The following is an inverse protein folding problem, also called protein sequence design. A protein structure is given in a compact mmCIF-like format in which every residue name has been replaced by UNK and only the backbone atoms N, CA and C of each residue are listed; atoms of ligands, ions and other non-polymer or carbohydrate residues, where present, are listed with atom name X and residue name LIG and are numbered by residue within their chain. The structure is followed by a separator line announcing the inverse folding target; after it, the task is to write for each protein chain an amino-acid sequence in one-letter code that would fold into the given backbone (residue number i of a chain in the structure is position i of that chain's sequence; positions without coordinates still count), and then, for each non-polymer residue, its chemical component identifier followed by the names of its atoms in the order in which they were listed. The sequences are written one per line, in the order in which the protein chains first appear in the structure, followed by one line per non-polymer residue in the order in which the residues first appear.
data_IF_031692320667
#
_entry.id   IF_031692320667
#
_cell.length_a   1.000
_cell.length_b   1.000
_cell.length_c   1.000
_cell.angle_alpha   90.00
_cell.angle_beta   90.00
_cell.angle_gamma   90.00
#
_symmetry.space_group_name_H-M   'P 1'
#
loop_
_entity.id
_entity.type
_entity.pdbx_description
1 polymer ?
#
# COMPACT_ATOMS: atom_id res chain seq x y z
N UNK A 1 10.07 -19.71 -34.28
CA UNK A 1 10.70 -19.46 -33.92
C UNK A 1 11.03 -17.86 -33.60
N UNK A 2 10.32 -17.57 -32.43
CA UNK A 2 10.50 -15.91 -32.08
C UNK A 2 10.50 -15.99 -30.13
N UNK A 3 11.87 -15.13 -30.40
CA UNK A 3 12.17 -14.68 -28.93
C UNK A 3 11.14 -15.14 -27.50
N UNK A 4 12.01 -15.34 -26.53
CA UNK A 4 11.61 -15.50 -25.12
C UNK A 4 11.72 -14.46 -24.54
N UNK A 5 11.49 -13.44 -23.67
CA UNK A 5 11.39 -12.18 -23.40
C UNK A 5 12.69 -12.24 -22.43
N UNK A 6 13.66 -11.09 -22.91
CA UNK A 6 14.73 -10.52 -22.29
C UNK A 6 14.04 -9.97 -21.40
N UNK A 7 13.57 -10.26 -20.42
CA UNK A 7 12.95 -9.47 -19.08
C UNK A 7 14.59 -9.22 -18.67
N UNK A 8 15.01 -7.89 -18.55
CA UNK A 8 16.11 -7.49 -17.52
C UNK A 8 15.85 -8.38 -16.19
N UNK A 9 17.18 -9.01 -15.67
CA UNK A 9 16.87 -9.69 -14.66
C UNK A 9 17.15 -8.54 -13.56
N UNK A 10 16.25 -8.71 -12.56
CA UNK A 10 16.30 -8.08 -11.39
C UNK A 10 17.62 -6.98 -10.77
N UNK A 11 18.67 -8.15 -11.16
CA UNK A 11 20.44 -8.14 -10.66
C UNK A 11 20.89 -6.89 -11.94
N UNK A 12 20.73 -6.74 -13.19
CA UNK A 12 20.75 -5.53 -13.72
C UNK A 12 20.30 -3.98 -13.54
N UNK A 13 19.01 -4.15 -12.53
CA UNK A 13 18.81 -2.93 -12.24
C UNK A 13 19.64 -2.07 -10.57
N UNK A 14 20.73 -3.52 -10.15
CA UNK A 14 21.81 -2.68 -8.76
C UNK A 14 22.93 -2.88 -9.38
N UNK A 15 23.68 -1.64 -8.53
CA UNK A 15 25.30 -1.32 -9.13
C UNK A 15 26.19 -2.14 -8.82
N UNK A 16 27.17 -3.10 -9.51
CA UNK A 16 28.15 -4.00 -9.49
C UNK A 16 28.48 -4.11 -8.35
N UNK A 17 28.75 -2.99 -7.35
CA UNK A 17 29.59 -2.87 -6.09
C UNK A 17 28.52 -4.01 -5.22
N UNK A 18 27.40 -3.38 -5.34
CA UNK A 18 26.18 -3.63 -4.30
C UNK A 18 26.01 -5.33 -4.30
N UNK A 19 25.70 -6.03 -6.05
CA UNK A 19 26.23 -7.13 -6.07
C UNK A 19 27.13 -8.23 -5.12
N UNK A 20 27.90 -7.33 -5.54
CA UNK A 20 29.84 -7.89 -4.89
C UNK A 20 29.42 -8.11 -3.36
N UNK A 21 28.77 -7.25 -2.32
CA UNK A 21 29.23 -6.84 -1.14
C UNK A 21 27.80 -8.25 -0.91
N UNK A 22 26.67 -8.31 -1.45
CA UNK A 22 25.53 -9.30 -1.16
C UNK A 22 26.07 -10.66 -1.48
N UNK A 23 27.00 -11.16 -2.18
CA UNK A 23 27.71 -12.46 -2.37
C UNK A 23 28.63 -13.09 -1.47
N UNK A 24 29.45 -11.96 -0.79
CA UNK A 24 30.05 -12.13 0.69
C UNK A 24 29.48 -12.23 1.66
N UNK A 25 28.35 -11.96 1.48
CA UNK A 25 27.42 -12.20 3.02
C UNK A 25 27.07 -13.83 2.93
N UNK A 26 26.83 -14.20 4.67
CA UNK A 26 26.18 -15.26 4.82
C UNK A 26 24.69 -15.52 5.28
N UNK A 27 23.87 -16.43 5.24
CA UNK A 27 22.89 -16.57 4.80
C UNK A 27 21.92 -16.01 6.24
N UNK A 28 22.65 -15.23 7.22
CA UNK A 28 22.11 -14.92 8.25
C UNK A 28 22.20 -13.41 8.53
N UNK A 29 23.14 -13.01 7.64
CA UNK A 29 23.69 -11.97 7.31
C UNK A 29 22.19 -10.95 5.77
N UNK A 30 22.40 -12.30 5.07
CA UNK A 30 21.18 -12.14 3.87
C UNK A 30 19.75 -12.01 4.88
N UNK A 31 19.42 -12.94 5.39
CA UNK A 31 18.24 -12.43 6.10
C UNK A 31 18.24 -11.14 6.96
N UNK A 32 19.16 -10.59 7.25
CA UNK A 32 18.51 -9.44 8.43
C UNK A 32 19.38 -8.62 7.45
N UNK A 33 19.53 -8.40 5.91
CA UNK A 33 19.56 -7.36 4.97
C UNK A 33 18.25 -7.25 4.24
N UNK A 34 17.66 -8.41 4.45
CA UNK A 34 16.00 -8.87 3.75
C UNK A 34 14.90 -7.43 4.60
N UNK A 35 15.40 -8.53 6.10
CA UNK A 35 14.14 -7.57 7.15
C UNK A 35 14.44 -6.10 6.68
N UNK A 36 15.33 -5.99 6.41
CA UNK A 36 16.26 -3.90 6.57
C UNK A 36 15.61 -3.48 5.25
N UNK A 37 15.45 -4.51 4.01
CA UNK A 37 14.94 -3.71 2.70
C UNK A 37 13.35 -3.63 3.07
N UNK A 38 12.76 -4.92 3.57
CA UNK A 38 11.70 -4.57 3.57
C UNK A 38 10.80 -3.76 4.60
N UNK A 39 11.52 -3.63 5.79
CA UNK A 39 11.35 -1.96 6.87
C UNK A 39 11.89 -0.84 6.36
N UNK A 40 12.82 -0.95 5.19
CA UNK A 40 13.42 0.63 4.83
C UNK A 40 12.23 0.96 3.15
N UNK A 41 11.58 -0.30 3.29
CA UNK A 41 10.45 -0.14 1.53
C UNK A 41 9.14 0.49 2.62
N UNK A 42 8.70 -0.14 3.68
CA UNK A 42 7.84 0.07 4.41
C UNK A 42 7.98 1.65 4.94
N UNK A 43 9.19 1.90 4.88
CA UNK A 43 9.65 3.36 5.54
C UNK A 43 9.37 4.77 4.06
N UNK A 44 9.34 4.10 3.16
CA UNK A 44 9.54 4.82 1.70
C UNK A 44 8.08 4.83 1.16
N UNK A 45 7.69 4.09 1.40
CA UNK A 45 5.73 4.11 0.87
C UNK A 45 5.55 5.62 1.53
N UNK A 46 4.65 6.20 0.97
CA UNK A 46 4.37 7.19 1.05
C UNK A 46 2.95 7.06 2.05
N UNK A 47 3.17 7.42 3.48
CA UNK A 47 2.40 6.86 5.02
C UNK A 47 0.75 6.27 4.49
N UNK A 48 0.09 5.40 4.43
CA UNK A 48 -1.01 4.64 4.03
C UNK A 48 -2.09 5.77 4.11
N UNK A 49 -2.47 6.29 5.13
CA UNK A 49 -2.79 7.37 5.65
C UNK A 49 -3.05 8.68 4.23
N UNK A 50 -1.84 8.76 4.38
CA UNK A 50 -1.97 9.92 2.85
C UNK A 50 -2.19 9.61 1.75
N UNK A 51 -2.14 8.14 1.10
CA UNK A 51 -2.79 7.52 -0.07
C UNK A 51 -4.10 7.48 -0.13
N UNK A 52 -4.59 7.04 1.55
CA UNK A 52 -6.27 7.06 1.82
C UNK A 52 -6.74 8.18 1.54
N UNK A 53 -6.06 9.50 2.12
CA UNK A 53 -6.76 10.53 1.85
C UNK A 53 -6.64 11.77 0.82
N UNK A 54 -5.79 11.21 -0.17
CA UNK A 54 -5.86 11.21 -2.05
C UNK A 54 -6.68 10.18 -2.53
N UNK A 55 -7.30 9.30 -2.10
CA UNK A 55 -7.88 8.53 -2.84
C UNK A 55 -9.48 8.21 -2.44
N UNK A 56 -9.82 8.38 -1.38
CA UNK A 56 -11.11 8.64 -0.66
C UNK A 56 -11.93 9.69 -1.19
N UNK A 57 -13.51 9.29 -1.69
CA UNK A 57 -14.20 9.59 -2.69
C UNK A 57 -15.05 10.36 -1.84
N UNK A 58 -14.83 10.44 0.00
CA UNK A 58 -15.74 11.40 0.87
C UNK A 58 -14.32 11.98 1.78
N UNK A 59 -15.31 12.36 2.96
CA UNK A 59 -14.55 13.28 3.50
C UNK A 59 -14.26 11.89 4.72
N UNK A 60 -12.90 11.26 4.81
CA UNK A 60 -12.20 10.25 6.14
C UNK A 60 -12.18 11.11 7.11
N UNK A 61 -13.08 10.64 8.00
CA UNK A 61 -13.78 10.86 9.63
C UNK A 61 -12.15 10.43 10.34
N UNK A 62 -11.44 9.16 10.62
CA UNK A 62 -10.91 8.35 11.07
C UNK A 62 -9.91 7.31 10.68
N UNK A 63 -8.98 7.31 10.83
CA UNK A 63 -7.85 5.68 10.19
C UNK A 63 -7.87 5.22 11.47
N UNK A 64 -7.98 4.23 11.39
CA UNK A 64 -7.29 3.48 12.79
C UNK A 64 -6.22 2.12 12.14
N UNK A 65 -4.62 2.24 12.10
CA UNK A 65 -3.80 1.25 11.22
C UNK A 65 -3.48 0.07 12.61
N UNK A 66 -3.62 -0.99 11.96
CA UNK A 66 -4.01 -2.44 12.86
C UNK A 66 -2.72 -2.98 12.12
N UNK A 67 -1.71 -2.32 11.71
CA UNK A 67 -0.12 -2.96 11.14
C UNK A 67 -0.62 -3.68 9.93
N UNK A 68 -1.42 -4.86 10.00
CA UNK A 68 -1.76 -5.62 8.43
C UNK A 68 -2.58 -5.19 7.73
N UNK A 69 -3.49 -3.86 8.22
CA UNK A 69 -4.71 -3.76 7.43
C UNK A 69 -5.05 -1.94 8.06
N UNK A 70 -5.44 -1.06 7.68
CA UNK A 70 -5.85 0.01 7.79
C UNK A 70 -7.80 0.07 7.77
N UNK A 71 -8.32 0.62 9.06
CA UNK A 71 -9.56 0.60 8.90
C UNK A 71 -10.15 2.19 9.00
N UNK A 72 -10.57 2.42 7.77
CA UNK A 72 -10.94 3.65 7.67
C UNK A 72 -12.50 3.96 7.91
N UNK A 73 -12.56 5.45 8.66
CA UNK A 73 -14.29 5.42 8.34
C UNK A 73 -14.49 6.64 7.63
N UNK A 74 -15.72 6.59 6.18
CA UNK A 74 -15.48 7.61 5.32
C UNK A 74 -17.27 8.40 5.65
N UNK A 75 -17.14 9.43 5.96
CA UNK A 75 -18.47 9.96 5.09
C UNK A 75 -18.71 10.44 3.67
N UNK A 76 -19.82 9.55 3.40
CA UNK A 76 -20.24 10.03 2.15
C UNK A 76 -20.15 11.24 1.47
N UNK A 77 -19.97 11.69 0.22
CA UNK A 77 -20.21 12.90 -0.12
C UNK A 77 -21.74 13.58 -0.35
N UNK A 78 -21.71 14.66 0.11
CA UNK A 78 -23.08 15.10 -0.13
C UNK A 78 -23.45 15.39 -0.83
N UNK A 79 -25.11 14.45 -1.61
CA UNK A 79 -25.75 14.26 -2.32
C UNK A 79 -26.56 15.81 -3.05
N UNK A 80 -26.18 16.24 -3.94
CA UNK A 80 -26.34 18.25 -4.09
C UNK A 80 -27.75 18.61 -3.82
N UNK A 81 -28.91 16.95 -3.22
CA UNK A 81 -30.59 17.28 -3.40
C UNK A 81 -30.64 17.10 -1.51
N UNK A 82 -30.03 16.66 -1.01
CA UNK A 82 -30.02 16.62 0.22
C UNK A 82 -29.52 17.33 1.72
N UNK A 83 -29.74 18.71 1.80
CA UNK A 83 -28.95 19.44 2.68
C UNK A 83 -29.16 18.89 4.41
N UNK A 84 -29.92 17.74 4.60
CA UNK A 84 -30.27 17.18 5.73
C UNK A 84 -29.63 15.80 6.66
N UNK A 85 -29.29 15.35 6.33
CA UNK A 85 -28.86 14.09 6.71
C UNK A 85 -27.55 13.57 6.62
N UNK A 86 -26.50 14.07 7.42
CA UNK A 86 -25.13 13.53 6.78
C UNK A 86 -24.89 11.79 6.89
N UNK A 87 -25.28 11.19 6.09
CA UNK A 87 -25.58 9.73 5.36
C UNK A 87 -24.81 8.88 6.63
N UNK A 88 -24.45 7.53 6.75
CA UNK A 88 -24.09 7.48 7.88
C UNK A 88 -22.59 7.02 7.19
N UNK A 89 -21.96 6.96 8.57
CA UNK A 89 -20.46 6.85 8.16
C UNK A 89 -20.28 5.33 7.80
N UNK A 90 -19.91 5.46 6.94
CA UNK A 90 -19.38 3.54 5.81
C UNK A 90 -17.58 3.45 6.41
N UNK A 91 -17.38 2.28 6.97
CA UNK A 91 -16.45 1.75 7.18
C UNK A 91 -15.90 0.67 6.38
N UNK A 92 -14.77 1.09 6.37
CA UNK A 92 -13.39 0.20 5.14
C UNK A 92 -12.55 -0.57 5.74
N UNK A 93 -12.45 -1.89 5.43
CA UNK A 93 -10.80 -2.44 5.20
C UNK A 93 -9.96 -2.08 3.92
N UNK A 94 -8.88 -1.51 4.06
CA UNK A 94 -8.03 -0.89 3.31
C UNK A 94 -6.59 -1.19 3.31
N UNK A 95 -6.04 -2.08 2.42
CA UNK A 95 -4.67 -2.65 1.98
C UNK A 95 -4.39 -2.03 1.01
N UNK A 96 -2.91 -1.98 0.90
CA UNK A 96 -2.08 -1.81 -0.24
C UNK A 96 -2.03 -3.58 -0.95
N UNK A 97 -2.80 -3.52 -2.19
CA UNK A 97 -2.68 -3.86 -3.31
C UNK A 97 -0.96 -3.91 -4.37
N UNK A 98 -0.09 -4.93 -4.15
CA UNK A 98 1.15 -4.72 -5.26
C UNK A 98 0.83 -5.80 -6.57
N UNK A 99 0.67 -4.84 -7.85
CA UNK A 99 0.21 -5.66 -8.82
C UNK A 99 1.49 -6.34 -9.28
N UNK A 100 1.43 -7.41 -10.30
CA UNK A 100 2.21 -7.89 -11.18
C UNK A 100 3.45 -6.72 -11.89
N UNK A 101 2.89 -5.79 -12.70
CA UNK A 101 3.85 -5.13 -13.37
C UNK A 101 4.48 -3.78 -12.04
N UNK A 102 4.24 -4.33 -10.71
CA UNK A 102 5.39 -3.44 -9.29
C UNK A 102 4.52 -1.97 -9.40
N UNK A 103 3.15 -1.98 -10.07
CA UNK A 103 2.40 -0.74 -9.33
C UNK A 103 1.62 -0.90 -8.21
N UNK A 104 1.60 -0.07 -7.28
CA UNK A 104 0.50 -0.17 -6.10
C UNK A 104 -0.59 0.36 -5.98
N UNK A 105 -1.68 -0.18 -5.49
CA UNK A 105 -2.92 0.56 -5.22
C UNK A 105 -3.89 0.39 -4.14
N UNK A 106 -4.73 1.00 -4.01
CA UNK A 106 -5.13 0.78 -2.43
C UNK A 106 -6.19 0.02 -2.59
N UNK A 107 -6.82 -1.08 -1.99
CA UNK A 107 -7.65 -2.08 -1.97
C UNK A 107 -9.16 -1.76 -1.44
N UNK A 108 -10.15 -0.94 -1.11
CA UNK A 108 -10.97 -0.62 -0.79
C UNK A 108 -12.04 -2.05 -0.30
N UNK A 109 -12.46 -2.67 0.85
CA UNK A 109 -13.97 -3.23 1.56
C UNK A 109 -14.37 -3.07 2.40
N UNK A 110 -15.85 -2.51 1.40
CA UNK A 110 -16.73 -1.86 2.14
C UNK A 110 -17.09 -3.23 3.75
N UNK A 111 -17.03 -2.52 4.99
CA UNK A 111 -17.88 -3.26 6.28
C UNK A 111 -19.38 -3.49 6.56
N UNK A 112 -19.51 -2.00 6.19
CA UNK A 112 -20.98 -1.53 6.53
C UNK A 112 -20.36 -0.53 7.03
N UNK A 113 -21.99 0.10 7.48
CA UNK A 113 -22.53 1.58 8.08
C UNK A 113 -22.22 1.60 9.46
N UNK A 114 -21.50 2.81 10.02
CA UNK A 114 -21.45 2.90 11.23
C UNK A 114 -22.51 4.14 11.47
N UNK A 115 -22.79 3.85 13.09
CA UNK A 115 -23.44 4.93 13.36
C UNK A 115 -22.25 6.23 14.22
N UNK A 116 -22.92 7.05 14.19
CA UNK A 116 -22.12 8.02 15.29
C UNK A 116 -21.47 7.84 16.94
#
# INVERSE_FOLDING_TARGET
MSNADDEPSLTEQLPDSLIETLDTLDPSELHAVQEYVEGRLESIHPPLEKQILEDATGEVVDIEDEGIYTLVRVRPPAQEESEADSGPISLYHVTRERHPDGEETLHWAFLGDVQE
#
